data_IF_367166680850
#
_entry.id   IF_367166680850
#
_cell.length_a   1.000
_cell.length_b   1.000
_cell.length_c   1.000
_cell.angle_alpha   90.00
_cell.angle_beta   90.00
_cell.angle_gamma   90.00
#
_symmetry.space_group_name_H-M   'P 1'
#
loop_
_entity.id
_entity.type
_entity.pdbx_description
1 polymer ?
#
# COMPACT_ATOMS: atom_id res chain seq x y z
N UNK A 1 7.73 -28.46 11.17
CA UNK A 1 7.71 -27.51 12.22
C UNK A 1 8.68 -26.52 11.66
N UNK A 2 9.68 -26.90 12.04
CA UNK A 2 11.05 -25.67 11.86
C UNK A 2 11.46 -25.78 10.26
N UNK A 3 11.73 -26.80 9.58
CA UNK A 3 11.36 -26.24 8.12
C UNK A 3 10.45 -25.67 7.25
N UNK A 4 9.04 -25.78 7.94
CA UNK A 4 7.89 -25.10 7.12
C UNK A 4 7.55 -24.08 7.21
N UNK A 5 7.95 -23.70 8.87
CA UNK A 5 8.07 -22.15 9.07
C UNK A 5 9.58 -21.61 8.57
N UNK A 6 10.36 -22.01 8.57
CA UNK A 6 11.63 -21.16 7.47
C UNK A 6 11.11 -21.17 6.00
N UNK A 7 10.33 -22.26 5.33
CA UNK A 7 10.03 -21.97 4.44
C UNK A 7 9.36 -20.77 3.56
N UNK A 8 8.37 -20.76 4.83
CA UNK A 8 7.45 -19.20 4.96
C UNK A 8 8.19 -18.06 5.24
N UNK A 9 8.87 -18.18 6.10
CA UNK A 9 9.62 -17.23 6.64
C UNK A 9 10.73 -16.53 6.17
N UNK A 10 11.26 -17.04 5.17
CA UNK A 10 12.24 -16.48 4.38
C UNK A 10 11.60 -15.86 2.83
N UNK A 11 10.78 -16.06 2.05
CA UNK A 11 9.87 -15.19 1.31
C UNK A 11 9.27 -14.16 2.16
N UNK A 12 8.80 -14.13 3.54
CA UNK A 12 8.07 -12.99 4.45
C UNK A 12 8.99 -11.79 4.44
N UNK A 13 10.48 -12.51 4.81
CA UNK A 13 11.28 -11.28 5.33
C UNK A 13 11.84 -11.04 4.50
N UNK A 14 12.04 -11.88 3.14
CA UNK A 14 12.37 -11.30 1.35
C UNK A 14 11.37 -9.86 1.12
N UNK A 15 9.74 -10.44 1.44
CA UNK A 15 8.40 -9.19 1.01
C UNK A 15 8.94 -8.76 2.31
N UNK A 16 9.06 -8.39 3.02
CA UNK A 16 9.52 -7.62 4.61
C UNK A 16 10.80 -6.18 4.02
N UNK A 17 12.01 -6.69 3.21
CA UNK A 17 13.18 -6.11 2.99
C UNK A 17 12.57 -5.52 1.81
N UNK A 18 12.01 -5.87 0.96
CA UNK A 18 11.95 -5.24 -0.21
C UNK A 18 11.29 -3.74 -0.36
N UNK A 19 10.54 -3.41 0.48
CA UNK A 19 10.01 -2.59 0.74
C UNK A 19 11.29 -1.50 1.01
N UNK A 20 11.71 -1.56 2.25
CA UNK A 20 12.99 -0.12 2.28
C UNK A 20 14.11 -0.72 0.89
N UNK A 21 14.40 -1.56 0.50
CA UNK A 21 15.13 -1.82 -0.63
C UNK A 21 15.00 -1.15 -1.60
N UNK A 22 13.76 -1.18 -2.01
CA UNK A 22 13.08 -0.13 -2.92
C UNK A 22 13.38 1.21 -2.78
N UNK A 23 13.39 1.54 -1.57
CA UNK A 23 13.08 3.32 -1.44
C UNK A 23 14.41 4.04 -1.35
N UNK A 24 15.64 2.70 -0.99
CA UNK A 24 17.46 3.07 -1.25
C UNK A 24 17.29 3.27 -2.39
N UNK A 25 16.76 2.27 -3.35
CA UNK A 25 17.20 2.14 -4.65
C UNK A 25 16.89 3.53 -5.45
N UNK A 26 15.13 4.15 -5.12
CA UNK A 26 14.77 5.06 -5.25
C UNK A 26 15.26 6.76 -5.38
N UNK A 27 15.87 6.57 -4.42
CA UNK A 27 16.24 7.63 -3.86
C UNK A 27 18.31 7.91 -4.46
N UNK A 28 18.68 6.72 -4.44
CA UNK A 28 19.86 6.48 -5.23
C UNK A 28 19.70 7.07 -6.37
N UNK A 29 18.88 6.35 -7.36
CA UNK A 29 18.54 7.32 -8.73
C UNK A 29 18.19 8.91 -8.81
N UNK A 30 17.39 9.12 -7.87
CA UNK A 30 17.26 10.34 -8.26
C UNK A 30 18.51 11.30 -7.35
N UNK A 31 19.39 10.80 -6.59
CA UNK A 31 20.22 11.53 -5.86
C UNK A 31 21.60 11.41 -7.06
N UNK A 32 21.69 10.43 -8.14
CA UNK A 32 22.66 11.09 -9.66
C UNK A 32 22.26 12.09 -9.94
N UNK A 33 21.12 12.63 -10.17
CA UNK A 33 20.09 13.90 -10.79
C UNK A 33 20.50 14.93 -10.02
N UNK A 34 21.25 15.29 -9.09
CA UNK A 34 21.83 16.21 -8.03
C UNK A 34 20.88 16.70 -6.75
N UNK A 35 21.04 17.44 -6.37
CA UNK A 35 20.76 18.18 -4.57
C UNK A 35 19.44 18.33 -4.86
N UNK A 36 19.20 19.20 -6.14
CA UNK A 36 17.58 19.65 -6.07
C UNK A 36 16.45 18.97 -6.68
N UNK A 37 16.87 17.66 -7.47
CA UNK A 37 15.58 16.42 -7.65
C UNK A 37 15.62 15.86 -6.16
N UNK A 38 16.87 15.73 -5.37
CA UNK A 38 16.77 15.00 -4.21
C UNK A 38 15.98 15.20 -2.95
N UNK A 39 16.02 17.07 -3.17
CA UNK A 39 15.08 17.52 -2.22
C UNK A 39 13.72 17.75 -2.23
N UNK A 40 13.44 17.55 -3.75
CA UNK A 40 12.18 17.33 -4.65
C UNK A 40 11.60 16.23 -4.02
N UNK A 41 12.21 14.96 -4.60
CA UNK A 41 11.64 13.65 -3.96
C UNK A 41 11.41 13.53 -2.11
N UNK A 42 11.94 14.61 -1.38
CA UNK A 42 11.49 14.38 -0.01
C UNK A 42 10.38 14.97 0.19
N UNK A 43 9.85 15.96 -0.74
CA UNK A 43 8.85 16.84 -0.40
C UNK A 43 7.49 15.97 -0.95
N UNK A 44 8.07 15.13 -2.35
CA UNK A 44 7.36 13.92 -2.99
C UNK A 44 7.05 13.07 -1.51
N UNK A 45 7.67 12.98 -1.05
CA UNK A 45 7.78 11.43 -0.26
C UNK A 45 6.60 11.74 0.51
N UNK A 46 6.97 12.44 1.45
CA UNK A 46 6.38 13.09 2.68
C UNK A 46 4.92 13.17 2.19
N UNK A 47 4.16 13.87 1.03
CA UNK A 47 3.14 13.36 0.46
C UNK A 47 2.36 12.38 -0.02
N UNK A 48 3.36 11.28 -0.56
CA UNK A 48 3.28 10.29 -0.86
C UNK A 48 2.78 9.64 0.45
N UNK A 49 3.65 9.40 1.04
CA UNK A 49 3.17 8.89 2.77
C UNK A 49 2.23 9.11 3.21
N UNK A 50 1.54 10.64 3.30
CA UNK A 50 0.37 10.56 3.60
C UNK A 50 -1.17 10.12 2.96
N UNK A 51 -0.59 9.79 1.66
CA UNK A 51 -1.83 9.33 0.37
C UNK A 51 -1.72 7.89 0.63
N UNK A 52 -0.40 7.32 1.30
CA UNK A 52 -0.58 5.99 1.61
C UNK A 52 -0.97 5.58 2.85
N UNK A 53 -0.80 6.84 3.80
CA UNK A 53 -1.40 6.56 5.07
C UNK A 53 -3.40 6.55 4.99
N UNK A 54 -3.93 7.25 4.21
CA UNK A 54 -4.91 7.15 3.92
C UNK A 54 -5.23 5.99 3.40
N UNK A 55 -4.75 5.41 2.19
CA UNK A 55 -5.04 3.98 1.41
C UNK A 55 -4.90 3.04 2.74
N UNK A 56 -3.81 2.83 3.35
CA UNK A 56 -3.88 2.00 4.48
C UNK A 56 -5.11 2.44 5.31
N UNK A 57 -5.59 3.14 5.53
CA UNK A 57 -6.69 3.33 6.96
C UNK A 57 -7.78 2.75 6.08
N UNK A 58 -8.37 3.20 4.91
CA UNK A 58 -9.51 2.21 4.05
C UNK A 58 -9.04 0.98 3.78
N UNK A 59 -8.35 0.45 3.65
CA UNK A 59 -8.01 -0.79 3.77
C UNK A 59 -8.38 -1.80 5.39
N UNK A 60 -7.68 -1.29 6.06
CA UNK A 60 -8.01 -1.72 7.61
C UNK A 60 -9.35 -1.75 8.02
N UNK A 61 -9.97 -0.31 7.80
CA UNK A 61 -11.18 -0.04 7.48
C UNK A 61 -11.60 -1.31 7.05
N UNK A 62 -12.11 -1.37 5.43
CA UNK A 62 -12.79 -2.07 4.77
C UNK A 62 -12.61 -3.86 5.45
N UNK A 63 -11.40 -4.28 5.72
CA UNK A 63 -11.33 -5.59 6.04
C UNK A 63 -11.94 -6.63 7.06
N UNK A 64 -12.56 -5.42 8.22
CA UNK A 64 -13.26 -6.00 9.15
C UNK A 64 -14.80 -5.82 8.49
N UNK A 65 -15.23 -5.02 8.20
CA UNK A 65 -16.60 -5.33 6.81
C UNK A 65 -16.50 -6.12 5.99
N UNK A 66 -15.48 -6.92 5.51
CA UNK A 66 -15.89 -8.03 4.60
C UNK A 66 -15.57 -9.43 5.59
N UNK A 67 -14.63 -8.83 6.63
CA UNK A 67 -14.62 -10.84 7.77
C UNK A 67 -15.86 -10.73 8.55
N UNK A 68 -16.77 -9.99 8.72
CA UNK A 68 -17.94 -9.74 9.51
C UNK A 68 -19.10 -10.54 8.42
N UNK A 69 -18.87 -9.98 7.30
CA UNK A 69 -19.77 -10.66 6.18
C UNK A 69 -19.25 -12.51 5.82
N UNK A 70 -17.99 -12.34 5.44
CA UNK A 70 -17.94 -13.49 5.45
C UNK A 70 -18.14 -14.75 7.12
N UNK A 71 -17.50 -14.12 8.01
CA UNK A 71 -17.95 -15.13 9.32
C UNK A 71 -19.61 -15.20 9.37
N UNK A 72 -20.06 -14.64 9.10
CA UNK A 72 -22.03 -14.84 8.85
C UNK A 72 -22.19 -15.44 7.71
N UNK A 73 -21.41 -16.81 6.85
CA UNK A 73 -21.84 -17.59 6.29
C UNK A 73 -22.66 -16.81 4.54
N UNK A 74 -22.04 -15.62 4.33
CA UNK A 74 -22.63 -14.80 3.34
C UNK A 74 -21.43 -14.43 2.54
N UNK A 75 -20.64 -15.10 1.78
CA UNK A 75 -19.76 -15.18 1.14
C UNK A 75 -19.74 -13.83 0.05
N UNK A 76 -20.86 -14.36 -0.65
CA UNK A 76 -21.49 -13.34 -1.71
C UNK A 76 -21.19 -11.85 -1.23
N UNK A 77 -21.99 -11.67 -0.18
CA UNK A 77 -21.70 -10.16 0.18
C UNK A 77 -20.52 -10.10 1.01
N UNK A 78 -19.79 -10.71 1.32
CA UNK A 78 -18.48 -10.57 1.98
C UNK A 78 -17.42 -9.76 0.28
N UNK A 79 -17.45 -10.68 -0.85
CA UNK A 79 -16.98 -10.47 -2.09
C UNK A 79 -17.84 -9.12 -2.57
N UNK A 80 -18.61 -8.95 -2.83
CA UNK A 80 -19.16 -7.42 -2.99
C UNK A 80 -18.78 -6.10 -2.35
N UNK A 81 -18.48 -6.34 -0.50
CA UNK A 81 -18.31 -5.86 0.56
C UNK A 81 -16.83 -5.15 -0.02
N UNK A 82 -15.99 -6.19 -0.59
CA UNK A 82 -14.45 -5.86 -1.29
C UNK A 82 -14.34 -5.28 -2.52
N UNK A 83 -15.02 -5.49 -3.00
CA UNK A 83 -15.57 -4.58 -4.49
C UNK A 83 -15.79 -3.18 -3.87
N UNK A 84 -16.73 -3.49 -3.36
CA UNK A 84 -17.15 -1.78 -2.80
C UNK A 84 -16.04 -0.75 -2.41
N UNK A 85 -14.72 -1.52 -1.67
CA UNK A 85 -14.24 -1.02 -0.63
C UNK A 85 -12.88 -1.20 -2.11
N UNK A 86 -12.57 -1.53 -2.79
CA UNK A 86 -11.85 -1.53 -4.18
C UNK A 86 -11.67 -0.42 -4.72
N UNK A 87 -13.32 -0.39 -5.16
CA UNK A 87 -14.19 1.07 -6.14
C UNK A 87 -13.62 2.12 -5.36
N UNK A 88 -13.96 2.03 -3.94
CA UNK A 88 -13.77 3.25 -3.33
C UNK A 88 -12.35 3.54 -2.90
N UNK A 89 -11.31 2.85 -2.54
CA UNK A 89 -9.76 3.04 -3.07
C UNK A 89 -9.36 3.15 -4.74
N UNK A 90 -9.93 3.04 -5.36
CA UNK A 90 -9.38 3.89 -7.13
C UNK A 90 -10.07 4.86 -7.21
N UNK A 91 -11.25 5.44 -6.69
CA UNK A 91 -11.73 6.89 -6.69
C UNK A 91 -10.80 7.52 -5.97
N UNK A 92 -11.10 7.54 -4.63
CA UNK A 92 -10.08 7.65 -4.17
C UNK A 92 -8.79 8.26 -4.59
N UNK A 93 -7.92 7.60 -4.64
CA UNK A 93 -7.04 6.97 -5.41
C UNK A 93 -6.80 7.97 -6.67
N UNK A 94 -7.74 8.07 -7.86
CA UNK A 94 -8.04 8.93 -8.78
C UNK A 94 -8.14 10.31 -8.23
N UNK A 95 -8.72 10.67 -7.32
CA UNK A 95 -9.34 12.20 -7.10
C UNK A 95 -7.71 12.86 -6.69
N UNK A 96 -6.82 12.18 -5.56
CA UNK A 96 -5.94 12.10 -5.06
C UNK A 96 -4.32 12.29 -6.14
N UNK A 97 -4.59 11.37 -7.29
CA UNK A 97 -3.89 11.61 -8.53
C UNK A 97 -4.00 12.75 -9.15
N UNK A 98 -5.26 13.09 -9.20
CA UNK A 98 -5.92 14.42 -10.12
C UNK A 98 -5.37 15.76 -9.54
N UNK A 99 -5.61 15.30 -8.33
CA UNK A 99 -5.25 16.52 -7.49
C UNK A 99 -3.73 16.56 -7.44
N UNK A 100 -3.21 16.25 -7.47
CA UNK A 100 -1.64 15.95 -6.90
C UNK A 100 -1.17 16.96 -8.70
N UNK A 101 -1.69 15.94 -9.81
CA UNK A 101 -1.66 16.47 -11.04
C UNK A 101 -1.77 18.27 -11.94
N UNK A 102 -3.08 18.96 -10.54
CA UNK A 102 -3.16 20.07 -10.80
C UNK A 102 -2.33 21.25 -10.11
#
# INVERSE_FOLDING_TARGET
MNRDILRLAVPALGALVAEPAFLIVDAALVGHLGVIPLAGLGIASAVLQTIVGLMIFLAYATTPAVARRFGAGDPSRAVSAGIDGMWLALGAGAVLALGGWL
#
